data_IF_560286250928
#
_entry.id   IF_560286250928
#
_cell.length_a   1.000
_cell.length_b   1.000
_cell.length_c   1.000
_cell.angle_alpha   90.00
_cell.angle_beta   90.00
_cell.angle_gamma   90.00
#
_symmetry.space_group_name_H-M   'P 1'
#
loop_
_entity.id
_entity.type
_entity.pdbx_description
1 polymer ?
#
# COMPACT_ATOMS: atom_id res chain seq x y z
N UNK A 1 -22.59 -1.76 -2.15
CA UNK A 1 -21.61 -2.80 -3.11
C UNK A 1 -20.45 -1.48 -3.06
N UNK A 2 -19.16 -3.00 -3.38
CA UNK A 2 -17.81 -2.15 -3.76
C UNK A 2 -17.72 -1.64 -5.37
N UNK A 3 -17.97 -0.64 -5.27
CA UNK A 3 -17.53 -0.24 -6.80
C UNK A 3 -16.60 -1.08 -7.31
N UNK A 4 -16.38 -0.72 -8.69
CA UNK A 4 -15.60 -1.40 -9.44
C UNK A 4 -13.94 -0.87 -9.60
N UNK A 5 -14.12 0.33 -9.31
CA UNK A 5 -12.89 1.55 -9.23
C UNK A 5 -12.71 1.21 -7.70
N UNK A 6 -12.80 0.68 -6.90
CA UNK A 6 -12.79 0.63 -5.58
C UNK A 6 -11.82 -0.45 -5.22
N UNK A 7 -12.31 -1.65 -6.08
CA UNK A 7 -11.72 -2.79 -6.26
C UNK A 7 -10.43 -2.81 -6.83
N UNK A 8 -10.56 -2.12 -8.14
CA UNK A 8 -8.67 -2.01 -9.23
C UNK A 8 -7.99 -1.41 -7.73
N UNK A 9 -8.47 0.18 -7.02
CA UNK A 9 -7.61 0.79 -6.28
C UNK A 9 -6.87 -0.06 -4.99
N UNK A 10 -7.82 -0.99 -4.26
CA UNK A 10 -7.44 -1.62 -3.58
C UNK A 10 -6.52 -2.93 -4.15
N UNK A 11 -6.76 -3.08 -5.17
CA UNK A 11 -5.89 -3.98 -5.60
C UNK A 11 -4.31 -3.71 -5.94
N UNK A 12 -4.46 -1.86 -6.43
CA UNK A 12 -3.25 -1.64 -6.72
C UNK A 12 -2.49 -1.02 -5.66
N UNK A 13 -3.37 -0.79 -3.99
CA UNK A 13 -2.50 -0.69 -3.16
C UNK A 13 -2.09 -2.28 -2.71
N UNK A 14 -2.73 -3.26 -2.61
CA UNK A 14 -2.15 -4.49 -2.38
C UNK A 14 -0.70 -5.11 -2.95
N UNK A 15 -1.00 -4.65 -4.32
CA UNK A 15 0.00 -4.36 -4.88
C UNK A 15 2.02 -4.15 -4.28
N UNK A 16 1.35 -3.00 -4.24
CA UNK A 16 2.21 -1.66 -4.16
C UNK A 16 3.07 -2.33 -2.73
N UNK A 17 1.96 -2.89 -1.73
CA UNK A 17 2.80 -3.36 -0.36
C UNK A 17 3.35 -4.67 -0.72
N UNK A 18 2.72 -5.69 -1.61
CA UNK A 18 3.28 -6.91 -1.77
C UNK A 18 4.92 -6.59 -2.35
N UNK A 19 5.10 -5.44 -3.44
CA UNK A 19 6.29 -5.19 -4.07
C UNK A 19 7.55 -4.53 -2.93
N UNK A 20 6.47 -3.67 -1.88
CA UNK A 20 7.91 -3.28 -0.81
C UNK A 20 8.09 -4.51 0.08
N UNK A 21 7.38 -5.16 0.76
CA UNK A 21 8.06 -6.33 0.93
C UNK A 21 8.53 -7.65 0.55
N UNK A 22 8.46 -7.36 -0.83
CA UNK A 22 9.53 -8.22 -2.03
C UNK A 22 10.94 -7.88 -1.39
N UNK A 23 10.69 -6.38 -1.98
CA UNK A 23 12.24 -5.76 -1.71
C UNK A 23 13.17 -5.52 -0.64
N UNK A 24 12.05 -5.31 0.59
CA UNK A 24 12.68 -5.08 1.59
C UNK A 24 13.10 -6.32 2.69
N UNK A 25 12.57 -7.31 2.08
CA UNK A 25 12.72 -8.61 2.57
C UNK A 25 14.03 -9.05 1.19
N UNK A 26 13.81 -9.35 0.09
CA UNK A 26 15.15 -9.71 -0.54
C UNK A 26 16.65 -8.70 -0.33
N UNK A 27 16.09 -7.55 0.20
CA UNK A 27 17.49 -6.30 0.68
C UNK A 27 17.63 -6.95 2.09
N UNK A 28 17.25 -7.10 2.92
CA UNK A 28 17.42 -7.79 4.58
C UNK A 28 17.86 -9.29 4.37
N UNK A 29 17.86 -10.19 2.99
CA UNK A 29 18.15 -10.74 2.84
C UNK A 29 19.61 -11.25 2.70
N UNK A 30 19.69 -10.28 1.68
CA UNK A 30 20.92 -10.40 0.59
C UNK A 30 22.45 -9.42 1.55
N UNK A 31 21.53 -8.45 2.97
CA UNK A 31 22.14 -8.05 4.27
C UNK A 31 21.60 -8.17 5.44
N UNK A 32 22.42 -9.08 5.94
CA UNK A 32 21.28 -9.60 7.34
C UNK A 32 21.66 -8.57 8.42
N UNK A 33 22.98 -8.12 8.39
CA UNK A 33 23.48 -7.02 9.38
C UNK A 33 22.78 -5.84 9.46
N UNK A 34 22.17 -5.37 8.61
CA UNK A 34 21.26 -4.21 8.18
C UNK A 34 19.94 -4.52 8.67
N UNK A 35 19.67 -5.78 8.57
CA UNK A 35 17.80 -6.32 8.22
C UNK A 35 17.15 -5.71 9.28
N UNK A 36 17.16 -5.40 10.49
CA UNK A 36 16.14 -4.18 11.38
C UNK A 36 15.53 -3.00 10.25
N UNK A 37 16.81 -2.49 10.04
CA UNK A 37 17.01 -0.92 9.31
C UNK A 37 16.15 -0.86 7.91
N UNK A 38 16.39 -1.77 7.31
CA UNK A 38 15.56 -2.52 6.05
C UNK A 38 14.23 -3.07 6.12
N UNK A 39 14.13 -3.33 7.26
CA UNK A 39 12.69 -4.02 7.72
C UNK A 39 12.27 -2.36 8.07
N UNK A 40 12.49 -1.72 9.14
CA UNK A 40 11.85 -0.35 9.11
C UNK A 40 11.46 0.74 7.95
N UNK A 41 12.59 0.74 7.57
CA UNK A 41 12.19 1.34 6.28
C UNK A 41 11.20 0.74 5.26
N UNK A 42 11.25 -0.55 5.21
CA UNK A 42 10.33 -1.15 4.29
C UNK A 42 8.53 -0.89 5.24
N UNK A 43 8.77 -1.42 6.14
CA UNK A 43 7.41 -0.84 6.65
C UNK A 43 6.86 0.24 7.09
N UNK A 44 8.11 1.54 6.98
CA UNK A 44 7.27 2.93 6.76
C UNK A 44 6.79 3.23 5.46
N UNK A 45 7.59 2.41 4.47
CA UNK A 45 7.27 2.39 2.82
C UNK A 45 5.98 1.91 2.65
N UNK A 46 5.62 1.06 2.96
CA UNK A 46 4.31 -0.12 3.38
C UNK A 46 3.30 1.05 4.01
N UNK A 47 3.40 1.63 4.92
CA UNK A 47 2.46 2.38 5.70
C UNK A 47 2.35 3.58 5.11
N UNK A 48 3.07 4.73 4.33
CA UNK A 48 3.20 5.60 3.25
C UNK A 48 2.07 4.92 2.30
N UNK A 49 2.32 4.00 1.80
CA UNK A 49 1.72 3.65 0.61
C UNK A 49 0.33 3.20 0.98
N UNK A 50 -0.27 2.84 2.27
CA UNK A 50 -1.57 2.94 2.44
C UNK A 50 -2.27 4.23 2.81
N UNK A 51 -1.31 5.31 3.43
CA UNK A 51 -2.04 6.40 4.03
C UNK A 51 -2.38 7.09 2.40
N UNK A 52 -1.14 6.91 1.16
CA UNK A 52 -1.21 7.93 -0.37
C UNK A 52 -2.70 6.81 -0.56
N UNK A 53 -3.04 5.69 -0.40
CA UNK A 53 -4.45 5.41 -1.11
C UNK A 53 -5.58 5.71 -0.31
N UNK A 54 -5.25 6.40 1.11
CA UNK A 54 -6.70 6.69 1.54
C UNK A 54 -7.17 8.25 1.43
N UNK A 55 -6.91 8.55 0.42
CA UNK A 55 -7.38 9.99 -0.03
C UNK A 55 -8.06 9.38 -1.98
N UNK A 56 -8.12 9.15 -2.69
CA UNK A 56 -8.56 8.19 -3.72
C UNK A 56 -10.03 7.43 -2.99
N UNK A 57 -9.14 6.84 -1.91
CA UNK A 57 -10.91 5.96 -1.25
C UNK A 57 -11.81 6.97 -1.16
N UNK A 58 -11.87 7.79 -0.16
CA UNK A 58 -12.37 9.12 0.82
C UNK A 58 -12.94 9.95 -0.76
N UNK A 59 -12.20 9.95 -1.78
CA UNK A 59 -12.44 10.60 -3.20
C UNK A 59 -13.74 9.54 -3.79
N UNK A 60 -13.84 8.55 -4.18
CA UNK A 60 -14.45 7.38 -4.48
C UNK A 60 -16.00 6.99 -3.52
N UNK A 61 -16.08 7.10 -2.17
CA UNK A 61 -16.73 6.97 -1.39
C UNK A 61 -17.91 8.36 -1.04
N UNK A 62 -17.16 9.64 -1.25
CA UNK A 62 -18.00 10.80 -1.74
C UNK A 62 -18.42 10.98 -3.11
N UNK A 63 -17.85 10.70 -4.12
CA UNK A 63 -18.73 10.48 -5.40
C UNK A 63 -20.00 9.49 -5.63
N UNK A 64 -19.70 8.15 -4.47
CA UNK A 64 -20.44 7.30 -4.12
C UNK A 64 -22.07 7.78 -3.67
N UNK A 65 -21.91 8.90 -3.24
CA UNK A 65 -22.87 9.47 -1.60
C UNK A 65 -23.52 10.71 -2.56
N UNK A 66 -22.86 11.76 -3.53
CA UNK A 66 -23.33 12.19 -4.16
C UNK A 66 -24.40 11.43 -5.34
N UNK A 67 -24.35 10.32 -5.48
CA UNK A 67 -24.88 9.44 -6.49
C UNK A 67 -26.44 8.88 -5.77
N UNK A 68 -26.94 9.30 -5.01
CA UNK A 68 -27.54 8.55 -4.21
C UNK A 68 -28.76 9.60 -3.92
#
# INVERSE_FOLDING_TARGET
MVGRHVLTELLYIAAGLLIAAAVAGGAAWAYPLGGDVIWGCGVFAMVATVLMGIAPLRRAVALDRETR
#
